data_IF_743815717883
#
_entry.id   IF_743815717883
#
_cell.length_a   1.000
_cell.length_b   1.000
_cell.length_c   1.000
_cell.angle_alpha   90.00
_cell.angle_beta   90.00
_cell.angle_gamma   90.00
#
_symmetry.space_group_name_H-M   'P 1'
#
loop_
_entity.id
_entity.type
_entity.pdbx_description
1 polymer ?
#
# COMPACT_ATOMS: atom_id res chain seq x y z
N UNK A 1 15.28 22.16 14.29
CA UNK A 1 15.31 22.79 13.29
C UNK A 1 14.24 23.30 12.21
N UNK A 2 13.54 24.11 11.40
CA UNK A 2 12.56 24.22 10.60
C UNK A 2 12.94 23.37 9.41
N UNK A 3 12.85 21.96 8.73
CA UNK A 3 13.18 21.17 7.70
C UNK A 3 13.03 22.77 6.77
N UNK A 4 13.99 23.17 5.30
CA UNK A 4 14.01 23.80 3.98
C UNK A 4 12.53 23.42 3.30
N UNK A 5 12.43 24.63 2.81
CA UNK A 5 11.12 24.32 1.68
C UNK A 5 11.85 23.21 0.10
N UNK A 6 12.85 23.65 0.31
CA UNK A 6 13.42 22.59 -1.15
C UNK A 6 13.43 21.36 -0.60
N UNK A 7 13.88 21.01 0.74
CA UNK A 7 13.89 19.73 1.43
C UNK A 7 12.43 19.14 0.97
N UNK A 8 11.70 19.44 1.89
CA UNK A 8 9.98 19.43 1.52
C UNK A 8 9.77 19.03 0.19
N UNK A 9 10.27 19.81 -1.18
CA UNK A 9 9.70 19.48 -2.48
C UNK A 9 10.68 17.80 -3.00
N UNK A 10 11.88 18.16 -2.64
CA UNK A 10 12.12 16.65 -2.83
C UNK A 10 12.12 15.81 -1.98
N UNK A 11 11.66 15.70 -1.14
CA UNK A 11 10.60 14.57 -0.16
C UNK A 11 9.27 13.85 -1.54
N UNK A 12 8.86 15.29 -1.58
CA UNK A 12 7.44 15.12 -2.41
C UNK A 12 7.66 14.60 -3.71
N UNK A 13 8.67 15.10 -4.25
CA UNK A 13 8.82 14.54 -5.46
C UNK A 13 9.93 13.15 -5.34
N UNK A 14 9.87 12.82 -4.55
CA UNK A 14 10.71 10.99 -3.97
C UNK A 14 9.04 10.62 -3.90
N UNK A 15 8.36 10.52 -3.31
CA UNK A 15 7.10 10.63 -2.72
C UNK A 15 6.32 10.12 -4.07
N UNK A 16 6.24 10.90 -5.44
CA UNK A 16 5.51 10.94 -6.41
C UNK A 16 5.71 9.95 -7.44
N UNK A 17 7.31 9.65 -7.34
CA UNK A 17 8.13 8.70 -7.96
C UNK A 17 7.83 7.03 -7.56
N UNK A 18 8.00 6.99 -5.87
CA UNK A 18 7.47 5.74 -5.23
C UNK A 18 6.16 5.71 -6.01
N UNK A 19 4.74 5.97 -5.99
CA UNK A 19 4.06 6.01 -6.56
C UNK A 19 3.95 5.19 -7.78
N UNK A 20 4.38 6.43 -8.63
CA UNK A 20 3.75 5.84 -9.88
C UNK A 20 5.17 4.15 -10.01
N UNK A 21 6.08 4.14 -9.73
CA UNK A 21 6.59 3.11 -9.64
C UNK A 21 6.10 2.06 -9.24
N UNK A 22 5.33 1.90 -7.83
CA UNK A 22 4.30 1.12 -7.25
C UNK A 22 3.24 1.06 -7.73
N UNK A 23 2.40 1.73 -8.97
CA UNK A 23 1.14 1.45 -9.21
C UNK A 23 1.79 0.92 -10.87
N UNK A 24 2.74 1.10 -11.21
CA UNK A 24 3.53 0.65 -12.67
C UNK A 24 3.84 -1.33 -12.38
N UNK A 25 4.68 -1.55 -11.58
CA UNK A 25 4.59 -2.62 -11.09
C UNK A 25 3.22 -3.08 -10.71
N UNK A 26 2.35 -2.68 -10.02
CA UNK A 26 1.24 -3.66 -9.90
C UNK A 26 0.42 -3.88 -11.21
N UNK A 27 0.11 -3.15 -12.15
CA UNK A 27 -1.05 -3.15 -13.16
C UNK A 27 0.04 -3.89 -14.30
N UNK A 28 1.33 -4.07 -14.13
CA UNK A 28 1.83 -5.09 -14.68
C UNK A 28 1.99 -6.55 -14.43
N UNK A 29 2.42 -6.66 -13.53
CA UNK A 29 2.41 -8.07 -12.52
C UNK A 29 0.93 -8.65 -12.65
N UNK A 30 -0.01 -7.42 -11.94
CA UNK A 30 -1.69 -8.12 -11.78
C UNK A 30 -2.33 -8.46 -13.48
N UNK A 31 -1.59 -7.71 -14.50
CA UNK A 31 -1.90 -8.37 -16.05
C UNK A 31 -1.51 -9.30 -16.45
N UNK A 32 -0.02 -10.14 -15.86
CA UNK A 32 0.73 -11.20 -16.32
C UNK A 32 0.07 -12.31 -15.25
N UNK A 33 -0.69 -12.12 -13.97
CA UNK A 33 -0.66 -13.34 -13.43
C UNK A 33 -2.26 -13.94 -14.08
N UNK A 34 -2.19 -15.14 -13.49
CA UNK A 34 -3.05 -16.10 -13.39
C UNK A 34 -4.19 -16.44 -12.36
N UNK A 35 -3.66 -15.97 -11.26
CA UNK A 35 -3.80 -16.14 -10.69
C UNK A 35 -5.33 -14.66 -9.55
N UNK A 36 -6.42 -15.49 -9.35
CA UNK A 36 -7.68 -14.57 -9.08
C UNK A 36 -7.26 -13.53 -7.99
N UNK A 37 -6.77 -13.85 -6.70
CA UNK A 37 -6.05 -13.24 -5.91
C UNK A 37 -4.81 -12.12 -6.23
N UNK A 38 -4.18 -12.46 -6.86
CA UNK A 38 -2.58 -11.63 -7.28
C UNK A 38 -3.37 -10.38 -8.40
N UNK A 39 -4.11 -10.78 -9.18
CA UNK A 39 -4.98 -10.07 -9.93
C UNK A 39 -5.54 -8.98 -9.56
N UNK A 40 -6.74 -9.66 -8.04
CA UNK A 40 -7.81 -8.32 -7.60
C UNK A 40 -7.11 -7.33 -6.91
N UNK A 41 -5.78 -8.03 -6.10
CA UNK A 41 -5.00 -7.14 -5.23
C UNK A 41 -4.35 -6.07 -5.78
N UNK A 42 -3.16 -6.49 -7.05
CA UNK A 42 -2.86 -5.92 -7.48
C UNK A 42 -3.68 -4.60 -8.60
N UNK A 43 -4.77 -5.37 -9.08
CA UNK A 43 -5.81 -4.01 -9.72
C UNK A 43 -5.90 -3.05 -8.67
N UNK A 44 -6.44 -3.80 -7.41
CA UNK A 44 -6.07 -2.66 -6.32
C UNK A 44 -5.71 -2.00 -5.39
N UNK A 45 -4.58 -2.24 -5.64
CA UNK A 45 -3.26 -0.93 -4.94
C UNK A 45 -3.02 -0.54 -5.95
N UNK A 46 -2.67 -0.95 -7.61
CA UNK A 46 -2.08 0.19 -8.13
C UNK A 46 -3.75 1.22 -8.29
N UNK A 47 -4.99 1.32 -7.92
CA UNK A 47 -5.86 2.18 -7.50
C UNK A 47 -5.34 3.19 -6.57
N UNK A 48 -5.27 2.51 -5.45
CA UNK A 48 -4.59 3.16 -3.89
C UNK A 48 -3.69 3.96 -4.23
N UNK A 49 -1.99 3.72 -5.02
CA UNK A 49 -1.08 3.99 -5.41
C UNK A 49 -1.31 5.64 -6.40
N UNK A 50 -2.67 5.48 -6.95
CA UNK A 50 -3.07 6.68 -7.59
C UNK A 50 -3.69 7.56 -7.29
N UNK A 51 -4.05 6.72 -6.02
CA UNK A 51 -4.79 8.34 -4.95
C UNK A 51 -3.98 8.66 -4.54
N UNK A 52 -3.06 8.19 -3.69
CA UNK A 52 -2.02 8.74 -2.95
C UNK A 52 -1.04 9.50 -3.60
N UNK A 53 -0.51 9.36 -5.13
CA UNK A 53 0.05 9.81 -5.93
C UNK A 53 -0.85 11.71 -6.27
N UNK A 54 -1.90 11.00 -6.81
CA UNK A 54 -3.02 12.74 -6.70
C UNK A 54 -2.67 13.53 -5.55
N UNK A 55 -2.78 13.49 -4.27
CA UNK A 55 -3.05 13.78 -2.96
C UNK A 55 -1.50 14.12 -2.97
N UNK A 56 -0.30 13.60 -3.30
CA UNK A 56 0.63 13.85 -2.85
C UNK A 56 1.21 14.78 -4.39
N UNK A 57 0.68 14.70 -5.46
CA UNK A 57 0.82 15.79 -6.37
C UNK A 57 0.02 17.33 -6.06
N UNK A 58 -0.95 17.23 -5.15
CA UNK A 58 -1.45 18.74 -5.07
C UNK A 58 -1.07 19.67 -3.92
N UNK A 59 -0.47 18.30 -3.00
CA UNK A 59 0.25 19.04 -2.10
C UNK A 59 2.00 19.63 -2.61
N UNK A 60 2.82 18.58 -3.19
CA UNK A 60 3.69 19.46 -4.22
C UNK A 60 3.80 20.68 -4.93
N UNK A 61 2.65 20.81 -5.39
CA UNK A 61 2.01 21.74 -6.44
C UNK A 61 1.87 23.06 -5.42
N UNK A 62 1.07 22.77 -4.45
CA UNK A 62 1.10 23.70 -3.06
C UNK A 62 2.21 24.42 -2.82
N UNK A 63 2.78 23.65 -2.26
CA UNK A 63 4.74 23.20 -1.54
C UNK A 63 5.66 24.57 -2.80
N UNK A 64 5.72 23.85 -4.05
CA UNK A 64 6.61 24.49 -5.10
C UNK A 64 6.08 25.70 -5.32
N UNK A 65 4.94 26.16 -5.81
CA UNK A 65 4.25 27.30 -6.15
C UNK A 65 4.02 28.13 -5.31
N UNK A 66 2.84 27.69 -4.20
CA UNK A 66 2.55 28.43 -3.06
C UNK A 66 3.19 28.91 -2.05
N UNK A 67 4.16 28.36 -1.83
CA UNK A 67 5.77 28.10 -0.81
C UNK A 67 4.84 27.71 0.78
N UNK A 68 3.99 27.28 0.49
CA UNK A 68 3.24 26.54 1.82
C UNK A 68 2.17 25.19 1.83
N UNK A 69 2.20 24.85 2.85
CA UNK A 69 1.66 23.50 3.15
C UNK A 69 0.36 23.47 3.10
N UNK A 70 -0.85 22.97 2.71
CA UNK A 70 -2.26 22.97 3.06
C UNK A 70 -2.58 22.98 4.59
N UNK A 71 -3.63 23.98 4.63
CA UNK A 71 -4.03 24.40 6.35
C UNK A 71 -4.87 23.03 6.93
N UNK A 72 -5.05 21.86 5.75
CA UNK A 72 -6.09 20.83 6.39
C UNK A 72 -5.35 19.28 5.46
N UNK A 73 -5.78 18.44 5.82
CA UNK A 73 -5.18 17.01 5.37
C UNK A 73 -6.28 16.82 4.50
N UNK A 74 -6.36 16.49 3.05
CA UNK A 74 -6.82 15.68 2.21
C UNK A 74 -6.96 14.13 2.58
N UNK A 75 -7.96 13.86 2.61
CA UNK A 75 -8.21 12.28 3.04
C UNK A 75 -8.02 11.25 1.68
N UNK A 76 -7.60 10.02 2.06
CA UNK A 76 -7.39 8.87 0.89
C UNK A 76 -8.21 8.45 0.83
N UNK A 77 -9.74 8.78 0.06
CA UNK A 77 -10.95 8.16 -0.19
C UNK A 77 -11.04 7.02 -0.88
N UNK A 78 -11.65 5.90 -0.90
CA UNK A 78 -11.50 4.96 -1.20
C UNK A 78 -12.98 4.04 -0.91
N UNK A 79 -13.63 3.27 -2.24
CA UNK A 79 -15.00 2.74 -1.60
C UNK A 79 -14.79 1.93 -1.03
N UNK A 80 -13.40 0.75 -0.90
CA UNK A 80 -13.01 -1.03 -0.54
C UNK A 80 -11.72 -0.57 0.22
N UNK A 81 -11.96 -1.69 1.07
CA UNK A 81 -10.15 -1.55 1.77
C UNK A 81 -9.67 -2.77 0.28
N UNK A 82 -8.69 -3.23 0.91
CA UNK A 82 -7.43 -4.30 0.63
C UNK A 82 -7.88 -5.48 1.25
N UNK A 83 -8.57 -5.38 2.77
CA UNK A 83 -8.48 -6.66 3.31
C UNK A 83 -9.63 -6.99 3.11
N UNK A 84 -10.56 -6.05 1.96
CA UNK A 84 -12.64 -6.90 2.10
C UNK A 84 -11.96 -7.76 0.48
N UNK A 85 -11.08 -6.75 -0.46
CA UNK A 85 -10.41 -7.28 -1.53
C UNK A 85 -9.84 -9.02 -1.20
N UNK A 86 -9.21 -9.29 -0.50
CA UNK A 86 -8.63 -10.07 -0.10
C UNK A 86 -9.26 -11.65 0.39
N UNK A 87 -10.41 -11.04 1.22
CA UNK A 87 -11.34 -11.98 1.76
C UNK A 87 -12.09 -12.55 0.52
N UNK A 88 -12.88 -11.82 -0.01
CA UNK A 88 -13.98 -12.34 -1.48
C UNK A 88 -12.94 -13.06 -1.92
N UNK A 89 -11.76 -12.80 -2.43
CA UNK A 89 -11.07 -13.45 -3.64
C UNK A 89 -10.48 -15.09 -2.93
N UNK A 90 -10.42 -14.93 -1.66
CA UNK A 90 -9.76 -16.28 -0.90
C UNK A 90 -11.45 -17.05 -0.72
N UNK A 91 -12.32 -16.44 -0.50
CA UNK A 91 -13.36 -17.24 -0.45
C UNK A 91 -13.75 -17.68 -2.07
N UNK A 92 -13.74 -17.25 -2.78
CA UNK A 92 -13.67 -17.57 -4.36
C UNK A 92 -12.30 -18.36 -5.01
N UNK A 93 -11.54 -18.94 -4.13
CA UNK A 93 -10.52 -19.59 -4.55
C UNK A 93 -10.25 -21.15 -3.82
N UNK A 94 -10.47 -20.57 -2.24
CA UNK A 94 -10.92 -21.98 -1.52
C UNK A 94 -9.31 -22.70 -1.01
N UNK A 95 -9.56 -23.84 -0.73
CA UNK A 95 -7.97 -24.62 -0.41
C UNK A 95 -6.76 -24.87 -1.22
N UNK A 96 -7.90 -24.48 -2.57
CA UNK A 96 -6.94 -25.55 -3.82
C UNK A 96 -6.65 -24.76 -4.60
N UNK A 97 -6.28 -22.94 -4.33
CA UNK A 97 -6.00 -22.34 -5.07
C UNK A 97 -4.48 -22.49 -5.51
N UNK A 98 -3.45 -21.90 -6.49
CA UNK A 98 -1.95 -22.18 -7.26
C UNK A 98 -2.04 -21.27 -7.53
N UNK A 99 -0.69 -20.64 -7.50
CA UNK A 99 0.23 -19.93 -7.86
C UNK A 99 1.34 -20.44 -8.24
N UNK A 100 2.03 -19.75 -9.60
CA UNK A 100 3.36 -19.97 -9.92
C UNK A 100 4.32 -19.52 -8.55
N UNK A 101 5.42 -20.37 -8.59
CA UNK A 101 6.74 -19.45 -8.19
C UNK A 101 7.12 -17.99 -8.94
N UNK A 102 6.65 -17.50 -9.74
CA UNK A 102 6.87 -16.58 -9.99
C UNK A 102 6.31 -15.12 -9.81
N UNK A 103 4.44 -15.78 -9.77
CA UNK A 103 3.58 -15.15 -9.00
C UNK A 103 3.91 -14.79 -7.47
N UNK A 104 4.08 -15.87 -6.70
CA UNK A 104 4.68 -15.55 -5.45
C UNK A 104 5.57 -14.58 -4.69
N UNK A 105 6.49 -14.78 -5.74
CA UNK A 105 7.97 -13.85 -5.98
C UNK A 105 7.44 -12.79 -6.39
N UNK A 106 6.42 -12.26 -7.42
CA UNK A 106 6.22 -10.68 -7.00
C UNK A 106 5.21 -10.45 -6.07
N UNK A 107 4.41 -11.18 -5.27
CA UNK A 107 3.91 -10.76 -3.93
C UNK A 107 4.99 -10.51 -2.98
N UNK A 108 6.19 -10.98 -3.16
CA UNK A 108 7.14 -11.00 -2.04
C UNK A 108 8.03 -9.45 -2.68
N UNK A 109 8.14 -9.02 -3.73
CA UNK A 109 8.15 -7.66 -4.47
C UNK A 109 7.63 -6.47 -3.59
N UNK A 110 6.61 -7.05 -4.36
CA UNK A 110 5.41 -5.73 -3.42
C UNK A 110 5.31 -5.61 -1.89
N UNK A 111 5.76 -6.94 -1.45
CA UNK A 111 5.75 -6.30 0.37
C UNK A 111 7.00 -5.67 0.44
N UNK A 112 8.35 -5.82 -0.47
CA UNK A 112 9.54 -5.12 -0.31
C UNK A 112 8.52 -3.36 -0.77
N UNK A 113 7.83 -3.62 -1.31
CA UNK A 113 8.04 -1.53 -1.76
C UNK A 113 7.28 -1.36 -1.03
N UNK A 114 5.91 -1.92 -0.10
CA UNK A 114 5.02 -1.19 0.65
C UNK A 114 6.22 -1.17 1.70
N UNK A 115 7.01 -1.74 2.32
CA UNK A 115 7.86 -1.72 3.65
C UNK A 115 8.75 -0.45 3.22
N UNK A 116 9.27 -0.57 2.29
CA UNK A 116 10.18 1.09 1.54
C UNK A 116 9.54 1.83 1.53
N UNK A 117 7.85 2.24 1.06
CA UNK A 117 7.20 3.24 0.94
C UNK A 117 6.87 3.23 2.77
N UNK A 118 6.45 2.31 3.62
CA UNK A 118 6.26 2.84 5.06
C UNK A 118 7.18 3.14 5.76
N UNK A 119 8.60 3.29 5.31
CA UNK A 119 9.77 3.40 6.08
C UNK A 119 10.26 4.27 5.92
N UNK A 120 9.53 5.27 4.24
CA UNK A 120 9.96 6.58 4.21
C UNK A 120 9.11 7.62 5.11
N UNK A 121 7.89 7.23 4.39
CA UNK A 121 6.51 7.83 5.26
C UNK A 121 6.70 8.12 6.55
N UNK A 122 6.90 7.02 7.24
CA UNK A 122 7.45 7.25 8.61
C UNK A 122 8.87 8.00 8.95
N UNK A 123 10.03 7.81 8.12
CA UNK A 123 10.89 8.85 8.62
C UNK A 123 10.15 10.41 8.10
N UNK A 124 9.34 10.76 6.70
CA UNK A 124 9.41 11.84 6.91
C UNK A 124 8.12 12.57 7.79
N UNK A 125 7.35 12.01 8.38
CA UNK A 125 6.56 12.22 9.35
C UNK A 125 6.99 12.25 11.02
N UNK A 126 8.30 12.09 11.20
CA UNK A 126 9.37 12.04 12.28
C UNK A 126 10.08 13.66 11.93
N UNK A 127 10.51 13.93 11.31
CA UNK A 127 11.64 14.86 10.40
C UNK A 127 10.20 16.36 10.00
N UNK A 128 8.60 15.83 10.38
CA UNK A 128 8.25 17.05 10.05
C UNK A 128 7.67 18.10 10.93
N UNK A 129 7.77 19.39 11.40
CA UNK A 129 8.05 20.57 12.28
C UNK A 129 6.60 20.51 12.15
N UNK A 130 5.22 20.66 11.07
CA UNK A 130 3.91 20.98 10.84
C UNK A 130 3.35 19.83 10.93
N UNK A 131 2.67 20.66 12.19
CA UNK A 131 1.04 19.17 12.22
C UNK A 131 0.77 18.41 11.42
N UNK A 132 0.49 19.56 10.50
CA UNK A 132 -0.34 18.98 8.98
C UNK A 132 0.31 17.83 8.19
N UNK A 133 1.58 18.59 8.12
CA UNK A 133 2.69 18.04 6.93
C UNK A 133 3.29 16.20 7.95
N UNK A 134 2.96 16.70 8.89
CA UNK A 134 3.41 15.26 10.13
C UNK A 134 2.37 14.51 10.00
N UNK A 135 0.77 14.71 10.04
CA UNK A 135 -0.42 13.73 10.17
C UNK A 135 -0.98 13.21 8.62
N UNK A 136 0.08 14.22 7.54
CA UNK A 136 -0.25 13.74 6.91
C UNK A 136 0.83 12.57 6.12
N UNK A 137 1.57 12.64 6.31
CA UNK A 137 3.11 11.44 6.14
C UNK A 137 2.65 10.56 7.09
N UNK A 138 2.07 10.73 8.94
CA UNK A 138 1.53 9.66 9.58
C UNK A 138 0.53 8.66 8.66
N UNK A 139 -0.78 9.84 7.74
CA UNK A 139 -1.63 8.63 6.88
C UNK A 139 -1.26 7.74 6.13
N UNK A 140 -0.10 8.51 5.01
CA UNK A 140 0.51 7.76 4.71
C UNK A 140 1.42 6.19 4.67
N UNK A 141 1.74 6.25 5.72
CA UNK A 141 2.35 5.28 6.55
C UNK A 141 1.23 4.24 6.92
N UNK A 142 0.30 4.89 7.49
CA UNK A 142 -0.96 4.06 7.84
C UNK A 142 -1.63 3.00 6.64
N UNK A 143 -1.32 3.81 5.54
CA UNK A 143 -1.73 3.40 4.19
C UNK A 143 -1.08 1.89 4.02
N UNK A 144 0.41 2.13 3.70
CA UNK A 144 1.80 1.45 3.33
C UNK A 144 1.00 0.38 4.27
N UNK A 145 1.25 0.28 5.61
CA UNK A 145 1.20 -0.44 6.83
C UNK A 145 0.05 -1.21 7.04
N UNK A 146 -1.16 -1.01 5.77
CA UNK A 146 -2.41 -1.76 5.81
C UNK A 146 -2.62 -2.92 4.46
N UNK A 147 -1.68 -2.38 3.29
CA UNK A 147 -1.03 -2.57 1.76
C UNK A 147 0.16 -3.78 2.26
N UNK A 148 1.19 -3.54 3.22
CA UNK A 148 2.42 -4.63 3.87
C UNK A 148 1.18 -5.96 4.18
N UNK A 149 0.60 -5.72 5.30
CA UNK A 149 0.20 -6.48 5.75
C UNK A 149 -0.68 -7.31 5.64
N UNK A 150 -1.78 -6.75 4.53
CA UNK A 150 -2.41 -7.65 3.21
C UNK A 150 -1.99 -8.17 2.30
N UNK A 151 -1.10 -7.79 1.59
CA UNK A 151 0.07 -8.99 1.22
C UNK A 151 0.86 -9.86 2.04
N UNK A 152 0.79 -9.97 3.28
CA UNK A 152 1.75 -10.75 4.33
C UNK A 152 0.79 -11.63 4.47
N UNK A 153 -0.56 -11.65 4.84
CA UNK A 153 -1.73 -12.24 4.49
C UNK A 153 -1.97 -13.18 3.18
N UNK A 154 -1.71 -12.62 2.54
CA UNK A 154 -2.16 -12.98 0.99
C UNK A 154 -0.44 -13.94 0.41
N UNK A 155 0.49 -13.61 0.91
CA UNK A 155 1.93 -15.00 0.98
C UNK A 155 1.33 -16.24 1.02
N UNK A 156 0.97 -15.26 2.90
CA UNK A 156 0.47 -16.59 3.48
C UNK A 156 0.04 -17.72 3.15
N UNK A 157 -1.40 -17.03 2.16
CA UNK A 157 -2.54 -17.92 2.03
C UNK A 157 -2.08 -18.57 0.46
N UNK A 158 -0.83 -17.86 -0.22
CA UNK A 158 -0.85 -18.23 -1.37
C UNK A 158 0.44 -19.90 -1.60
N UNK A 159 1.29 -19.07 -0.73
CA UNK A 159 2.14 -20.23 -0.17
C UNK A 159 1.76 -21.75 0.48
N UNK A 160 0.55 -21.73 1.14
CA UNK A 160 -0.20 -22.95 1.27
C UNK A 160 -1.34 -23.10 2.01
N UNK A 161 -2.34 -22.85 0.66
CA UNK A 161 -3.64 -22.48 1.02
C UNK A 161 -4.65 -23.23 2.44
N UNK A 162 -3.94 -24.44 2.05
CA UNK A 162 -5.08 -25.54 3.35
C UNK A 162 -4.52 -25.55 4.35
N UNK A 163 -3.13 -25.33 4.93
CA UNK A 163 -2.53 -24.89 6.13
C UNK A 163 -3.11 -23.39 6.60
N UNK A 164 -3.18 -22.37 5.74
CA UNK A 164 -3.63 -20.73 5.79
C UNK A 164 -4.66 -21.12 6.69
N UNK A 165 -6.36 -21.96 6.00
CA UNK A 165 -7.49 -22.17 6.17
C UNK A 165 -7.55 -23.23 7.65
N UNK A 166 -6.58 -24.31 7.85
CA UNK A 166 -6.32 -24.95 8.98
C UNK A 166 -5.65 -24.16 10.42
N UNK A 167 -4.96 -23.01 9.95
CA UNK A 167 -5.10 -22.03 11.16
C UNK A 167 -6.19 -21.23 11.59
N UNK A 168 -6.55 -20.53 10.50
CA UNK A 168 -7.58 -19.76 10.37
C UNK A 168 -8.77 -20.03 11.25
N UNK A 169 -9.22 -21.07 10.50
CA UNK A 169 -10.42 -22.41 11.35
C UNK A 169 -10.17 -22.42 12.49
N UNK A 170 -9.46 -22.61 13.09
CA UNK A 170 -8.92 -23.44 14.14
C UNK A 170 -9.19 -22.04 15.27
N UNK A 171 -8.07 -20.96 14.77
CA UNK A 171 -8.66 -19.83 16.07
C UNK A 171 -9.67 -19.36 15.68
N UNK A 172 -10.92 -19.70 14.68
CA UNK A 172 -12.12 -19.34 15.07
C UNK A 172 -13.01 -19.97 16.21
N UNK A 173 -12.80 -21.20 16.35
CA UNK A 173 -13.26 -22.17 17.53
C UNK A 173 -12.89 -22.27 18.72
N UNK A 174 -11.82 -21.71 18.71
CA UNK A 174 -11.57 -21.10 20.47
C UNK A 174 -11.70 -19.93 21.39
N UNK A 175 -12.93 -19.33 20.99
CA UNK A 175 -12.91 -17.89 20.94
C UNK A 175 -14.69 -17.66 21.53
N UNK A 176 -15.51 -18.93 22.19
CA UNK A 176 -16.53 -18.88 22.92
C UNK A 176 -16.62 -18.93 24.19
#
# INVERSE_FOLDING_TARGET
>A
MKEPLDERAQALRTALQMEIDGKEFYQKSGAQSSNLLIRKLFQHLAEQEDIHYRVIKEIYQRVTIKQAWPEKETPFARDKSLRSVFREAIESLGKNSKATPSEIEAVKIAMQMEDQSYSFYRSRSEEADSPVEKAFYQALTAEERNHYLTLVDSHDYLSDPAGWFTKTEHWGLDGG
#
